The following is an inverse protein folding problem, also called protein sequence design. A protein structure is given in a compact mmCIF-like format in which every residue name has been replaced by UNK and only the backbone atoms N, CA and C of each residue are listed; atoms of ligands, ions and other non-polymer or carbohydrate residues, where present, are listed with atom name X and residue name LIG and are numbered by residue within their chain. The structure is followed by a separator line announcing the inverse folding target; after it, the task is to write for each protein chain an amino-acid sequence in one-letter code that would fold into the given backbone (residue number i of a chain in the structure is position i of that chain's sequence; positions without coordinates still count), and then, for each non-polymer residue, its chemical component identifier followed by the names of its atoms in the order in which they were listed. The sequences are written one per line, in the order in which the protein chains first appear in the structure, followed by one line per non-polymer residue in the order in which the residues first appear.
data_IF_241496672992
#
_entry.id   IF_241496672992
#
_cell.length_a   1.000
_cell.length_b   1.000
_cell.length_c   1.000
_cell.angle_alpha   90.00
_cell.angle_beta   90.00
_cell.angle_gamma   90.00
#
_symmetry.space_group_name_H-M   'P 1'
#
loop_
_entity.id
_entity.type
_entity.pdbx_description
1 polymer ?
#
# COMPACT_ATOMS: atom_id res chain seq x y z
N UNK A 1 32.94 25.15 71.88
CA UNK A 1 32.01 26.11 70.63
C UNK A 1 32.10 24.98 69.37
N UNK A 2 31.23 24.13 68.89
CA UNK A 2 31.54 23.41 67.64
C UNK A 2 30.37 23.97 66.63
N UNK A 3 30.74 24.55 65.55
CA UNK A 3 29.61 25.26 64.79
C UNK A 3 29.61 23.88 64.01
N UNK A 4 28.13 23.62 63.91
CA UNK A 4 27.60 22.80 62.67
C UNK A 4 27.42 23.40 61.66
N UNK A 5 28.06 23.25 60.16
CA UNK A 5 27.50 23.63 58.81
C UNK A 5 26.30 22.72 58.33
N UNK A 6 25.86 23.03 58.18
CA UNK A 6 24.08 22.45 57.36
C UNK A 6 24.52 22.49 56.60
N UNK A 7 24.62 21.17 55.56
CA UNK A 7 24.69 20.96 54.33
C UNK A 7 23.04 21.12 53.33
N UNK A 8 22.56 21.94 53.02
CA UNK A 8 21.31 22.19 51.99
C UNK A 8 21.69 21.78 50.97
N UNK A 9 21.04 19.87 50.46
CA UNK A 9 21.50 19.39 49.17
C UNK A 9 20.09 20.37 48.59
N UNK A 10 20.20 20.77 47.21
CA UNK A 10 19.33 20.86 46.67
C UNK A 10 19.29 19.44 45.80
N UNK A 11 17.78 19.14 45.52
CA UNK A 11 17.41 18.10 44.66
C UNK A 11 16.83 18.80 43.54
N UNK A 12 17.52 18.95 42.32
CA UNK A 12 16.94 18.90 41.25
C UNK A 12 16.10 18.06 40.83
N UNK A 13 15.34 18.24 41.26
CA UNK A 13 13.84 17.34 40.00
C UNK A 13 13.86 17.91 39.07
N UNK A 14 14.46 16.59 37.82
CA UNK A 14 14.34 16.90 36.26
C UNK A 14 12.61 16.75 36.20
N UNK A 15 12.03 17.89 35.67
CA UNK A 15 10.42 17.26 35.32
C UNK A 15 11.05 16.76 33.97
N UNK A 16 11.15 15.74 33.61
CA UNK A 16 10.49 14.76 32.48
C UNK A 16 8.89 15.27 32.05
N UNK A 17 8.59 16.37 30.81
CA UNK A 17 7.71 16.62 30.35
C UNK A 17 7.06 15.49 29.50
N UNK A 18 6.29 14.56 30.43
CA UNK A 18 5.31 13.94 29.16
C UNK A 18 5.12 14.45 28.19
N UNK A 19 5.45 13.99 27.27
CA UNK A 19 5.00 14.28 25.57
C UNK A 19 3.66 13.60 26.10
N UNK A 20 2.32 14.32 25.62
CA UNK A 20 0.79 13.83 25.35
C UNK A 20 1.09 13.53 24.03
N UNK A 21 0.50 12.05 23.03
CA UNK A 21 -0.32 12.39 21.98
C UNK A 21 -0.69 13.24 21.25
N UNK A 22 -2.41 13.78 22.23
CA UNK A 22 -2.53 15.25 21.65
C UNK A 22 -1.65 15.81 21.68
N UNK A 23 -0.73 16.02 21.48
CA UNK A 23 0.30 17.62 21.35
C UNK A 23 1.21 16.98 20.20
N UNK A 24 0.77 15.81 19.47
CA UNK A 24 1.98 15.90 18.32
C UNK A 24 1.05 15.95 16.99
N UNK A 25 1.74 16.97 15.97
CA UNK A 25 1.82 17.11 14.61
C UNK A 25 2.20 15.73 13.57
N UNK A 26 1.66 15.35 12.56
CA UNK A 26 2.11 14.66 11.52
C UNK A 26 1.97 15.09 9.93
N UNK A 27 3.11 14.70 9.64
CA UNK A 27 2.77 15.28 8.40
C UNK A 27 2.75 14.06 7.57
N UNK A 28 1.67 13.75 6.52
CA UNK A 28 1.91 12.43 5.95
C UNK A 28 1.27 13.16 4.01
N UNK A 29 2.51 12.84 3.49
CA UNK A 29 2.78 12.63 1.72
C UNK A 29 2.24 11.81 1.61
N UNK A 30 1.18 11.55 0.81
CA UNK A 30 0.13 10.58 0.42
C UNK A 30 0.75 10.41 -1.06
N UNK A 31 0.84 9.49 -1.88
CA UNK A 31 0.50 9.33 -3.30
C UNK A 31 0.22 9.53 -4.02
N UNK A 32 -1.68 10.19 -3.66
CA UNK A 32 -2.44 10.19 -4.26
C UNK A 32 -3.75 10.06 -4.03
N UNK A 33 -4.57 10.18 -5.18
CA UNK A 33 -5.95 9.23 -4.81
C UNK A 33 -6.45 8.61 -5.92
N UNK A 34 -5.49 8.04 -6.19
CA UNK A 34 -5.66 7.05 -7.99
C UNK A 34 -6.48 6.37 -7.50
N UNK A 35 -6.81 5.39 -6.61
CA UNK A 35 -7.29 4.04 -6.21
C UNK A 35 -8.28 4.39 -4.72
N UNK A 36 -9.59 3.32 -5.13
CA UNK A 36 -10.22 3.24 -4.04
C UNK A 36 -9.56 2.83 -2.52
N UNK A 37 -9.05 2.18 -2.69
CA UNK A 37 -7.75 1.71 -1.53
C UNK A 37 -6.90 3.06 -1.38
N UNK A 38 -6.53 3.56 -1.79
CA UNK A 38 -5.82 4.83 -1.98
C UNK A 38 -6.25 5.46 -0.74
N UNK A 39 -7.79 5.83 -1.02
CA UNK A 39 -8.55 6.54 -0.64
C UNK A 39 -8.97 6.52 0.99
N UNK A 40 -9.21 5.05 0.84
CA UNK A 40 -9.45 4.42 2.16
C UNK A 40 -8.02 4.63 2.93
N UNK A 41 -6.94 4.39 2.87
CA UNK A 41 -5.81 4.41 3.17
C UNK A 41 -5.90 5.94 3.84
N UNK A 42 -6.13 6.94 3.41
CA UNK A 42 -5.76 8.49 3.54
C UNK A 42 -7.24 8.74 4.49
N UNK A 43 -8.22 7.49 4.27
CA UNK A 43 -9.40 8.18 5.73
C UNK A 43 -9.21 7.36 6.56
N UNK A 44 -8.55 6.50 6.60
CA UNK A 44 -8.24 5.43 7.70
C UNK A 44 -6.61 6.29 8.77
N UNK A 45 -6.10 6.76 7.75
CA UNK A 45 -5.11 7.16 8.78
C UNK A 45 -5.66 8.65 9.17
N UNK A 46 -6.70 9.63 8.88
CA UNK A 46 -7.32 10.58 9.33
C UNK A 46 -8.31 9.93 10.82
N UNK A 47 -8.98 8.67 10.62
CA UNK A 47 -9.48 8.32 11.78
C UNK A 47 -8.50 7.91 13.10
N UNK A 48 -7.29 7.04 12.25
CA UNK A 48 -6.55 6.35 13.68
C UNK A 48 -5.52 8.00 14.05
N UNK A 49 -5.48 8.86 13.30
CA UNK A 49 -4.91 10.48 13.80
C UNK A 49 -5.78 11.05 14.94
N UNK A 50 -7.37 11.00 14.58
CA UNK A 50 -8.01 11.64 15.65
C UNK A 50 -8.47 11.15 16.51
N UNK A 51 -8.31 9.50 16.70
CA UNK A 51 -9.02 8.60 17.70
C UNK A 51 -7.20 9.08 18.73
N UNK A 52 -6.12 9.21 18.62
CA UNK A 52 -5.41 9.74 19.33
C UNK A 52 -5.18 11.03 19.69
N UNK A 53 -5.76 11.90 19.43
CA UNK A 53 -5.88 13.67 19.28
C UNK A 53 -4.58 14.25 18.42
N UNK A 54 -3.76 13.18 17.52
CA UNK A 54 -2.95 13.96 16.65
C UNK A 54 -3.30 14.88 15.74
N UNK A 55 -2.91 15.83 15.46
CA UNK A 55 -2.83 17.08 14.50
C UNK A 55 -3.07 16.16 13.31
N UNK A 56 -2.60 15.28 12.38
CA UNK A 56 -2.84 15.31 10.72
C UNK A 56 -2.39 16.23 10.01
N UNK A 57 -1.82 16.62 8.91
CA UNK A 57 -1.22 17.51 8.05
C UNK A 57 -1.32 16.41 6.95
N UNK A 58 -1.90 16.87 5.87
CA UNK A 58 -1.63 15.72 4.94
C UNK A 58 -1.47 16.69 3.16
N UNK A 59 -0.40 15.94 2.79
CA UNK A 59 -0.23 16.50 1.32
C UNK A 59 -0.03 15.69 0.02
N UNK A 60 -0.88 15.47 -0.89
CA UNK A 60 -1.53 14.77 -2.02
C UNK A 60 -0.84 14.98 -2.79
N UNK A 61 0.70 13.78 -3.51
CA UNK A 61 0.97 13.90 -4.43
C UNK A 61 1.19 13.61 -5.87
N UNK A 62 -0.29 13.67 -5.94
CA UNK A 62 -0.67 13.72 -7.57
C UNK A 62 -0.30 12.42 -8.37
N UNK A 63 0.31 11.65 -8.11
CA UNK A 63 1.15 10.29 -8.21
C UNK A 63 2.61 10.83 -8.42
N UNK A 64 2.91 12.12 -8.11
CA UNK A 64 4.55 12.88 -8.71
C UNK A 64 5.19 12.93 -7.36
N UNK A 65 6.09 12.18 -7.47
CA UNK A 65 7.57 12.26 -6.48
C UNK A 65 7.76 13.81 -6.28
N UNK A 66 7.88 14.18 -7.50
CA UNK A 66 8.63 16.10 -6.86
C UNK A 66 7.15 16.75 -6.03
N UNK A 67 6.16 16.25 -5.95
CA UNK A 67 5.02 16.92 -5.18
C UNK A 67 5.36 16.66 -3.95
N UNK A 68 5.53 14.95 -3.97
CA UNK A 68 5.73 14.27 -2.25
C UNK A 68 7.15 14.54 -1.63
N UNK A 69 8.56 14.85 -2.53
CA UNK A 69 9.33 15.68 -1.83
C UNK A 69 9.10 17.31 -1.36
N UNK A 70 8.17 18.21 -2.17
CA UNK A 70 7.92 19.27 -1.80
C UNK A 70 7.10 19.71 -0.18
N UNK A 71 6.40 18.29 -0.60
CA UNK A 71 5.37 17.77 0.96
C UNK A 71 6.65 17.56 2.37
N UNK A 72 7.36 17.25 1.80
CA UNK A 72 8.09 16.46 2.37
C UNK A 72 9.09 17.87 3.39
N UNK A 73 9.65 18.66 2.77
CA UNK A 73 10.38 19.99 2.99
C UNK A 73 9.44 20.77 3.13
N UNK A 74 8.21 20.98 3.33
CA UNK A 74 7.41 21.58 3.97
C UNK A 74 6.76 21.17 5.30
N UNK A 75 6.70 20.25 5.48
CA UNK A 75 6.30 19.64 6.77
C UNK A 75 7.67 19.70 7.84
N UNK A 76 9.27 19.53 7.13
CA UNK A 76 10.16 19.95 7.85
C UNK A 76 10.36 21.41 8.70
N UNK A 77 10.04 22.71 7.37
CA UNK A 77 9.83 23.90 7.88
C UNK A 77 9.03 23.81 8.30
N UNK A 78 8.05 23.71 8.74
CA UNK A 78 7.02 23.41 9.84
C UNK A 78 7.54 22.98 11.21
N UNK A 79 8.05 22.38 11.15
CA UNK A 79 8.97 21.45 12.47
C UNK A 79 7.79 20.23 12.86
N UNK A 80 7.33 19.50 12.11
CA UNK A 80 6.51 18.28 12.58
C UNK A 80 7.32 17.62 13.10
N UNK A 81 6.51 16.52 14.35
CA UNK A 81 7.14 15.57 14.95
C UNK A 81 7.55 14.34 14.79
N UNK A 82 6.89 14.13 13.39
CA UNK A 82 7.18 13.08 12.22
C UNK A 82 6.66 13.18 11.20
N UNK A 83 7.23 12.88 10.17
CA UNK A 83 6.82 12.60 8.51
C UNK A 83 6.44 11.00 8.79
N UNK A 84 5.22 10.89 7.51
CA UNK A 84 4.68 9.96 7.02
C UNK A 84 4.73 10.03 5.83
N UNK A 85 5.13 9.09 5.25
CA UNK A 85 5.19 9.22 3.45
C UNK A 85 4.85 7.42 2.62
N UNK A 86 3.84 7.44 2.08
CA UNK A 86 3.60 6.68 0.78
C UNK A 86 4.56 6.59 -0.06
N UNK A 87 5.40 6.21 -0.92
CA UNK A 87 6.16 6.60 -2.26
C UNK A 87 5.70 6.53 -3.10
N UNK A 88 5.84 7.16 -4.28
CA UNK A 88 5.15 7.12 -5.52
C UNK A 88 6.26 6.14 -5.97
N UNK A 89 7.52 6.35 -6.31
CA UNK A 89 8.60 5.26 -6.69
C UNK A 89 9.94 5.15 -5.24
N UNK A 90 10.26 3.75 -5.40
CA UNK A 90 11.16 3.44 -4.88
C UNK A 90 12.70 4.01 -4.17
N UNK A 91 13.09 4.94 -5.71
CA UNK A 91 14.59 5.57 -6.13
C UNK A 91 14.09 7.29 -5.57
N UNK A 92 15.67 8.05 -5.40
CA UNK A 92 15.32 9.62 -5.45
C UNK A 92 14.80 10.20 -3.99
N UNK A 93 14.84 9.17 -2.92
CA UNK A 93 14.27 9.56 -1.71
C UNK A 93 15.88 10.37 -0.74
N UNK A 94 16.83 9.78 -0.83
CA UNK A 94 18.41 10.06 0.06
C UNK A 94 18.08 11.16 0.56
N UNK A 95 18.20 12.19 -0.88
CA UNK A 95 18.22 13.76 0.12
C UNK A 95 17.48 14.40 0.71
N UNK A 96 16.13 13.82 0.92
CA UNK A 96 15.05 14.89 1.33
C UNK A 96 14.77 14.10 2.74
N UNK A 97 15.52 12.94 2.71
CA UNK A 97 15.31 12.20 3.86
C UNK A 97 16.33 12.40 4.89
N UNK A 98 17.50 13.01 4.18
CA UNK A 98 18.61 13.41 5.08
C UNK A 98 18.43 14.62 5.80
N UNK A 99 17.49 15.73 5.09
CA UNK A 99 17.36 16.80 5.50
C UNK A 99 16.33 16.56 6.89
N UNK A 100 15.31 15.51 6.56
CA UNK A 100 14.50 15.26 7.98
C UNK A 100 14.85 14.75 8.61
N UNK A 101 16.20 14.18 8.65
CA UNK A 101 17.85 13.36 9.83
C UNK A 101 18.24 14.62 10.78
N UNK A 102 18.45 15.64 9.49
CA UNK A 102 19.55 16.98 10.20
C UNK A 102 18.56 17.37 11.33
N UNK A 103 17.48 17.39 10.59
CA UNK A 103 15.86 18.52 11.67
C UNK A 103 16.19 17.41 12.97
N UNK A 104 16.07 16.19 12.68
CA UNK A 104 15.62 15.60 13.82
C UNK A 104 14.30 15.48 14.03
N UNK A 105 13.66 14.60 12.52
CA UNK A 105 12.23 14.29 12.20
C UNK A 105 11.98 13.30 12.12
N UNK A 106 11.53 12.22 12.67
CA UNK A 106 11.74 10.63 12.21
C UNK A 106 10.56 10.42 11.29
N UNK A 107 10.91 9.54 10.12
CA UNK A 107 10.07 9.37 8.94
C UNK A 107 9.73 7.64 9.25
N UNK A 108 8.83 7.85 8.83
CA UNK A 108 7.44 6.46 8.79
C UNK A 108 6.96 6.18 7.68
N UNK A 109 7.10 5.02 6.52
CA UNK A 109 7.11 4.79 5.54
C UNK A 109 5.72 3.84 5.85
N UNK A 110 4.52 3.98 4.61
CA UNK A 110 3.28 3.30 4.86
C UNK A 110 3.04 2.84 3.53
N UNK A 111 2.74 1.44 3.35
CA UNK A 111 2.37 0.72 2.62
C UNK A 111 3.83 0.45 0.90
N UNK A 112 4.40 1.60 1.20
CA UNK A 112 5.45 1.08 0.08
C UNK A 112 7.06 1.42 0.96
N UNK A 113 8.08 0.71 0.63
CA UNK A 113 9.24 0.21 0.58
C UNK A 113 10.33 1.37 -0.37
N UNK A 114 11.43 2.35 0.45
CA UNK A 114 12.81 2.49 -0.91
C UNK A 114 13.59 2.08 -0.23
N UNK A 115 14.50 2.71 -1.47
CA UNK A 115 15.61 1.97 -1.96
C UNK A 115 16.74 3.25 -1.48
N UNK A 116 17.11 2.90 -0.49
CA UNK A 116 18.28 3.86 -0.19
C UNK A 116 19.40 3.42 1.18
N UNK A 117 20.34 3.85 0.64
CA UNK A 117 22.12 3.19 1.38
C UNK A 117 21.83 2.96 2.75
N UNK A 118 21.33 4.41 3.59
CA UNK A 118 21.28 4.38 4.92
C UNK A 118 20.10 3.93 5.46
N UNK A 119 19.57 3.08 5.96
CA UNK A 119 18.34 2.38 6.70
C UNK A 119 18.23 3.32 7.58
N UNK A 120 19.07 3.99 8.20
CA UNK A 120 18.59 4.88 9.44
C UNK A 120 17.84 5.97 9.19
N UNK A 121 17.82 6.51 7.85
CA UNK A 121 16.67 7.69 7.65
C UNK A 121 15.44 7.53 7.43
N UNK A 122 14.99 5.96 8.26
CA UNK A 122 13.51 5.93 8.32
C UNK A 122 13.35 5.03 9.42
N UNK A 123 12.12 5.01 10.00
CA UNK A 123 12.31 4.37 11.41
C UNK A 123 11.79 3.08 11.12
N UNK A 124 10.79 2.60 10.47
CA UNK A 124 10.17 1.54 9.65
C UNK A 124 9.67 1.25 8.15
N UNK A 125 9.08 0.97 7.63
CA UNK A 125 8.52 0.61 6.43
C UNK A 125 7.28 -0.78 7.10
N UNK A 126 5.71 0.32 7.31
CA UNK A 126 4.39 -0.63 7.82
C UNK A 126 4.10 -1.15 6.58
N UNK A 127 3.75 -2.46 5.90
CA UNK A 127 3.91 -2.99 4.78
C UNK A 127 3.22 -4.40 4.84
N UNK A 128 2.49 -4.69 3.87
CA UNK A 128 2.28 -6.21 3.15
C UNK A 128 3.40 -6.48 3.23
N UNK A 129 3.10 -8.14 2.42
CA UNK A 129 4.10 -9.21 1.93
C UNK A 129 3.73 -9.19 0.30
N UNK A 130 4.47 -8.10 -0.22
CA UNK A 130 3.32 -7.73 -1.69
C UNK A 130 4.31 -8.86 -2.53
N UNK A 131 5.21 -9.92 -2.27
CA UNK A 131 5.75 -11.20 -3.09
C UNK A 131 4.76 -12.02 -2.90
N UNK A 132 4.22 -12.36 -1.46
CA UNK A 132 3.24 -13.17 -0.84
C UNK A 132 1.99 -13.11 -1.77
N UNK A 133 1.44 -11.55 -1.53
CA UNK A 133 0.23 -11.24 -2.90
C UNK A 133 0.03 -11.45 -3.70
N UNK A 134 0.96 -11.25 -4.64
CA UNK A 134 1.46 -11.96 -6.01
C UNK A 134 1.54 -13.31 -6.43
N UNK A 135 2.07 -14.22 -5.06
CA UNK A 135 2.64 -15.28 -5.29
C UNK A 135 0.55 -16.09 -5.11
N UNK A 136 0.16 -15.32 -3.98
CA UNK A 136 -1.05 -16.15 -3.82
C UNK A 136 -1.90 -16.11 -4.98
N UNK A 137 -2.27 -15.05 -5.76
CA UNK A 137 -2.73 -15.33 -7.16
C UNK A 137 -2.17 -16.07 -8.01
N UNK A 138 -0.74 -16.18 -7.96
CA UNK A 138 -0.61 -17.25 -8.90
C UNK A 138 -0.77 -18.70 -8.47
N UNK A 139 -0.57 -18.82 -7.28
CA UNK A 139 -0.81 -20.30 -6.94
C UNK A 139 -2.54 -20.60 -7.42
N UNK A 140 -3.27 -19.39 -6.92
CA UNK A 140 -4.58 -19.96 -7.20
C UNK A 140 -4.84 -20.02 -8.59
N UNK A 141 -3.59 -19.26 -9.60
CA UNK A 141 -4.36 -19.89 -10.96
C UNK A 141 -4.21 -20.82 -11.13
N UNK A 142 -2.94 -21.28 -10.50
CA UNK A 142 -2.14 -22.89 -11.55
C UNK A 142 -3.23 -23.81 -10.99
N UNK A 143 -3.97 -23.56 -10.28
CA UNK A 143 -4.23 -24.96 -9.07
C UNK A 143 -5.81 -24.81 -9.80
N UNK A 144 -6.36 -23.61 -10.47
CA UNK A 144 -7.99 -23.11 -10.95
C UNK A 144 -7.19 -23.82 -12.47
N UNK A 145 -6.55 -23.74 -13.23
CA UNK A 145 -6.37 -24.06 -14.68
C UNK A 145 -5.75 -25.62 -14.82
N UNK A 146 -5.18 -25.96 -13.87
CA UNK A 146 -4.55 -27.37 -14.02
C UNK A 146 -3.68 -27.39 -15.15
N UNK A 147 -4.02 -28.65 -16.02
CA UNK A 147 -2.71 -28.85 -17.06
C UNK A 147 -3.15 -28.06 -18.35
N UNK A 148 -4.15 -27.24 -18.26
CA UNK A 148 -5.10 -26.53 -19.32
C UNK A 148 -4.16 -25.35 -19.80
N UNK A 149 -4.02 -25.43 -21.16
CA UNK A 149 -3.03 -24.08 -21.59
C UNK A 149 -3.65 -22.72 -21.15
N UNK A 150 -2.96 -22.11 -20.36
CA UNK A 150 -3.62 -20.49 -19.55
C UNK A 150 -2.52 -18.83 -20.44
N UNK A 151 -2.46 -18.22 -21.64
CA UNK A 151 -2.40 -17.25 -21.64
C UNK A 151 -3.06 -16.14 -20.91
N UNK A 152 -1.61 -15.53 -19.86
CA UNK A 152 -2.07 -14.23 -18.76
C UNK A 152 -1.46 -12.92 -19.49
N UNK A 153 -2.51 -12.42 -19.04
CA UNK A 153 -2.39 -10.67 -19.23
C UNK A 153 -1.92 -9.66 -18.37
N UNK A 154 -1.41 -8.98 -17.62
CA UNK A 154 -1.15 -8.85 -16.44
C UNK A 154 -1.39 -7.21 -16.33
N UNK A 155 -1.95 -6.29 -15.93
CA UNK A 155 -2.05 -4.98 -15.74
C UNK A 155 -1.04 -4.39 -14.03
N UNK A 156 -0.12 -4.00 -14.52
CA UNK A 156 0.89 -3.82 -13.41
C UNK A 156 0.98 -2.35 -12.68
N UNK A 157 0.93 -2.08 -11.99
CA UNK A 157 0.69 -0.72 -11.15
C UNK A 157 2.04 -0.07 -11.51
N UNK A 158 2.38 0.98 -10.73
CA UNK A 158 2.96 2.55 -11.54
C UNK A 158 4.20 2.21 -11.45
N UNK A 159 5.44 2.18 -12.64
CA UNK A 159 6.61 1.76 -12.79
C UNK A 159 7.53 2.37 -11.74
N UNK A 160 8.43 1.31 -11.01
CA UNK A 160 9.09 2.02 -10.06
C UNK A 160 8.60 2.01 -8.87
N UNK A 161 7.17 1.98 -8.47
CA UNK A 161 6.87 1.53 -6.96
C UNK A 161 7.10 0.33 -6.54
N UNK A 162 7.43 -0.21 -5.73
CA UNK A 162 7.73 -1.26 -4.56
C UNK A 162 7.09 -2.58 -4.94
N UNK A 163 5.82 -2.19 -4.39
CA UNK A 163 4.26 -3.09 -4.57
C UNK A 163 4.45 -3.78 -6.03
N UNK A 164 4.48 -3.00 -6.97
CA UNK A 164 4.34 -3.23 -8.39
C UNK A 164 5.27 -3.99 -8.74
N UNK A 165 6.62 -4.00 -8.07
CA UNK A 165 7.77 -5.21 -8.76
C UNK A 165 8.19 -5.87 -7.83
N UNK A 166 7.41 -6.20 -6.77
CA UNK A 166 7.03 -7.36 -5.67
C UNK A 166 5.80 -8.16 -6.11
N UNK A 167 4.88 -7.43 -6.06
CA UNK A 167 3.50 -8.40 -6.80
C UNK A 167 4.04 -9.13 -8.57
N UNK A 168 4.91 -8.59 -9.29
CA UNK A 168 5.00 -9.05 -10.19
C UNK A 168 6.08 -10.23 -10.18
N UNK A 169 6.79 -9.73 -9.22
CA UNK A 169 7.98 -11.26 -8.82
C UNK A 169 7.27 -12.21 -8.44
N UNK A 170 6.26 -12.17 -6.99
CA UNK A 170 5.76 -13.41 -6.66
C UNK A 170 4.67 -13.92 -7.85
N UNK A 171 3.76 -13.21 -8.12
CA UNK A 171 3.24 -13.83 -9.49
C UNK A 171 4.06 -14.51 -10.75
N UNK A 172 5.07 -14.51 -11.07
CA UNK A 172 6.06 -14.96 -11.93
C UNK A 172 6.50 -16.18 -11.16
N UNK A 173 7.01 -15.93 -9.79
CA UNK A 173 7.37 -17.20 -9.23
C UNK A 173 6.96 -18.09 -8.85
N UNK A 174 5.42 -18.08 -9.04
CA UNK A 174 4.44 -18.65 -8.72
C UNK A 174 4.24 -19.78 -9.81
N UNK A 175 4.22 -19.10 -11.09
CA UNK A 175 4.01 -19.84 -12.53
C UNK A 175 5.19 -20.26 -12.95
N UNK A 176 6.36 -20.22 -12.56
CA UNK A 176 7.43 -20.30 -13.35
C UNK A 176 7.61 -22.05 -14.04
N UNK A 177 7.28 -22.51 -12.76
CA UNK A 177 7.31 -24.30 -12.97
C UNK A 177 6.18 -24.63 -13.58
N UNK A 178 5.19 -24.16 -14.36
CA UNK A 178 4.43 -24.25 -15.32
C UNK A 178 4.39 -24.22 -16.98
N UNK A 179 4.91 -24.63 -17.27
CA UNK A 179 4.69 -24.75 -18.84
C UNK A 179 3.66 -24.19 -19.99
N UNK A 180 2.40 -24.55 -19.18
CA UNK A 180 1.02 -24.42 -20.01
C UNK A 180 0.65 -23.09 -19.28
N UNK A 181 1.36 -22.12 -18.40
CA UNK A 181 0.51 -20.82 -18.10
C UNK A 181 1.90 -19.71 -18.95
N UNK A 182 1.34 -19.21 -19.29
CA UNK A 182 2.32 -17.98 -19.92
C UNK A 182 1.81 -16.26 -20.08
N UNK A 183 2.72 -16.09 -19.34
CA UNK A 183 1.97 -14.23 -19.27
C UNK A 183 2.41 -13.41 -21.16
N UNK A 184 1.71 -13.32 -21.36
CA UNK A 184 2.11 -13.15 -22.73
C UNK A 184 1.73 -11.69 -23.17
N UNK A 185 1.25 -10.67 -22.32
CA UNK A 185 1.33 -9.40 -22.73
C UNK A 185 1.38 -8.80 -20.53
N UNK A 186 1.89 -7.36 -20.76
CA UNK A 186 2.10 -6.95 -19.48
C UNK A 186 2.37 -5.55 -19.20
N UNK A 187 1.71 -4.59 -18.99
CA UNK A 187 2.10 -2.99 -19.19
C UNK A 187 1.59 -2.30 -17.98
N UNK A 188 1.91 -1.34 -17.21
CA UNK A 188 1.79 -0.25 -16.45
C UNK A 188 0.03 -0.06 -16.51
N UNK A 189 -0.64 -0.18 -15.79
CA UNK A 189 -1.98 0.84 -15.63
C UNK A 189 -2.31 1.76 -14.50
N UNK A 190 -0.48 1.96 -13.75
CA UNK A 190 -0.88 2.86 -12.72
C UNK A 190 -1.77 2.78 -11.37
N UNK A 191 -2.07 1.82 -11.65
CA UNK A 191 -3.19 1.10 -10.39
C UNK A 191 -4.29 2.45 -10.39
N UNK A 192 -4.55 2.69 -11.49
CA UNK A 192 -6.07 3.62 -12.24
C UNK A 192 -7.01 2.59 -12.73
N UNK A 193 -8.62 2.90 -12.30
CA UNK A 193 -9.47 2.17 -13.07
C UNK A 193 -9.51 2.65 -14.43
N UNK A 194 -9.32 3.85 -14.73
CA UNK A 194 -9.10 4.35 -16.34
C UNK A 194 -8.14 3.43 -17.55
N UNK A 195 -6.84 3.39 -16.71
CA UNK A 195 -6.00 3.10 -17.05
C UNK A 195 -6.00 1.70 -17.43
N UNK A 196 -6.01 0.70 -16.03
CA UNK A 196 -6.53 -0.45 -16.41
C UNK A 196 -7.61 -0.54 -17.80
N UNK A 197 -8.87 -0.23 -17.68
CA UNK A 197 -9.44 0.11 -19.14
C UNK A 197 -8.86 -0.29 -20.67
N UNK A 198 -8.13 1.08 -20.53
CA UNK A 198 -7.60 1.31 -21.44
C UNK A 198 -6.60 0.55 -22.03
N UNK A 199 -5.92 -0.12 -21.28
CA UNK A 199 -4.66 -1.25 -21.46
C UNK A 199 -5.18 -2.49 -21.53
N UNK A 200 -6.77 -2.89 -20.95
CA UNK A 200 -7.26 -4.08 -20.84
C UNK A 200 -7.52 -3.71 -22.51
N UNK A 201 -8.20 -2.98 -23.02
CA UNK A 201 -8.80 -2.85 -24.70
C UNK A 201 -8.03 -3.04 -25.19
N UNK A 202 -6.45 -2.62 -25.18
CA UNK A 202 -5.66 -3.09 -26.32
C UNK A 202 -4.65 -4.29 -26.36
N UNK A 203 -5.03 -5.07 -24.87
CA UNK A 203 -4.77 -6.41 -25.17
C UNK A 203 -5.37 -7.07 -25.32
N UNK A 204 -7.35 -7.11 -25.41
CA UNK A 204 -8.11 -7.50 -26.11
C UNK A 204 -7.89 -7.35 -28.08
N UNK A 205 -7.40 -6.42 -28.22
CA UNK A 205 -7.44 -6.30 -29.47
C UNK A 205 -6.44 -7.06 -29.79
N UNK A 206 -5.02 -7.42 -29.12
CA UNK A 206 -3.77 -7.70 -29.71
C UNK A 206 -4.13 -9.44 -29.34
N UNK A 207 -5.23 -9.68 -29.24
CA UNK A 207 -5.05 -11.35 -28.45
C UNK A 207 -6.62 -11.82 -28.88
N UNK A 208 -6.45 -11.70 -30.61
CA UNK A 208 -8.12 -12.24 -30.70
C UNK A 208 -8.85 -12.26 -30.72
N UNK A 209 -9.37 -10.41 -30.58
CA UNK A 209 -10.51 -9.65 -29.55
C UNK A 209 -10.94 -10.74 -28.28
N UNK A 210 -9.84 -11.00 -27.61
CA UNK A 210 -9.53 -11.42 -26.15
C UNK A 210 -9.65 -13.28 -25.88
N UNK A 211 -9.93 -13.63 -27.27
CA UNK A 211 -10.30 -14.99 -27.50
C UNK A 211 -8.72 -16.18 -26.78
N UNK A 212 -7.52 -15.07 -27.29
CA UNK A 212 -6.29 -16.03 -26.74
C UNK A 212 -6.07 -15.88 -25.24
N UNK A 213 -7.08 -15.02 -24.40
CA UNK A 213 -6.73 -14.73 -22.65
C UNK A 213 -7.47 -15.83 -22.24
N UNK A 214 -6.72 -16.37 -21.42
CA UNK A 214 -7.23 -17.06 -20.18
C UNK A 214 -7.31 -16.37 -18.93
N UNK A 215 -6.37 -15.80 -18.97
CA UNK A 215 -6.64 -14.41 -17.24
C UNK A 215 -5.97 -13.22 -17.66
N UNK A 216 -6.94 -12.17 -16.83
CA UNK A 216 -5.89 -11.12 -16.37
C UNK A 216 -5.54 -11.01 -15.27
N UNK A 217 -4.48 -10.77 -14.74
CA UNK A 217 -3.67 -10.34 -13.30
C UNK A 217 -3.35 -9.01 -13.22
N UNK A 218 -4.54 -8.25 -12.43
CA UNK A 218 -4.16 -6.45 -12.21
C UNK A 218 -3.46 -6.90 -10.70
N UNK A 219 -2.52 -5.85 -10.45
CA UNK A 219 -1.88 -5.47 -9.58
C UNK A 219 -2.74 -4.61 -8.07
N UNK A 220 -3.82 -4.19 -9.04
CA UNK A 220 -5.14 -3.83 -7.81
C UNK A 220 -6.23 -3.95 -8.33
N UNK A 221 -7.65 -3.38 -7.70
CA UNK A 221 -8.68 -4.12 -7.85
C UNK A 221 -9.22 -2.69 -9.38
N UNK A 222 -8.76 -1.46 -8.28
CA UNK A 222 -9.46 -0.74 -9.65
C UNK A 222 -8.93 -0.69 -10.93
N UNK A 223 -7.87 -1.22 -11.22
CA UNK A 223 -7.07 -1.83 -12.49
C UNK A 223 -8.27 -2.85 -13.04
N UNK A 224 -8.26 -3.80 -12.18
CA UNK A 224 -9.16 -5.27 -12.43
C UNK A 224 -10.61 -4.67 -12.94
N UNK A 225 -10.90 -3.75 -12.00
CA UNK A 225 -12.79 -3.53 -12.43
C UNK A 225 -12.53 -2.70 -13.75
N UNK A 226 -11.72 -2.12 -14.22
CA UNK A 226 -11.57 -1.22 -15.41
C UNK A 226 -11.51 -2.57 -16.45
N UNK A 227 -10.51 -3.37 -16.00
CA UNK A 227 -10.40 -4.45 -17.17
C UNK A 227 -11.99 -5.03 -17.62
N UNK A 228 -12.19 -5.17 -16.09
CA UNK A 228 -13.97 -5.92 -16.18
C UNK A 228 -14.64 -5.17 -16.99
N UNK A 229 -15.05 -3.85 -17.09
CA UNK A 229 -15.65 -3.12 -17.58
C UNK A 229 -15.08 -3.26 -19.60
N UNK A 230 -13.59 -3.19 -19.91
CA UNK A 230 -13.43 -3.61 -21.30
C UNK A 230 -13.44 -5.22 -21.52
N UNK A 231 -13.38 -5.90 -20.99
CA UNK A 231 -14.25 -7.53 -21.19
C UNK A 231 -15.56 -7.00 -21.40
N UNK A 232 -16.32 -6.83 -21.20
CA UNK A 232 -18.11 -6.45 -21.16
C UNK A 232 -17.94 -5.85 -22.24
N UNK A 233 -17.17 -4.91 -22.53
CA UNK A 233 -17.42 -3.85 -23.71
C UNK A 233 -17.39 -4.57 -25.13
N UNK A 234 -15.86 -5.83 -25.07
CA UNK A 234 -16.01 -6.53 -26.20
C UNK A 234 -17.18 -7.35 -26.32
N UNK A 235 -18.14 -7.62 -25.98
CA UNK A 235 -18.82 -8.82 -25.83
C UNK A 235 -18.47 -9.96 -25.07
N UNK A 236 -17.50 -10.50 -24.30
CA UNK A 236 -16.50 -11.24 -23.45
C UNK A 236 -17.79 -11.46 -22.32
N UNK A 237 -17.25 -12.33 -21.33
CA UNK A 237 -17.76 -12.58 -19.85
C UNK A 237 -16.75 -12.79 -18.76
N UNK A 238 -16.96 -11.61 -18.27
CA UNK A 238 -15.15 -11.73 -17.02
C UNK A 238 -16.10 -12.71 -16.31
N UNK A 239 -14.81 -12.91 -15.23
CA UNK A 239 -14.92 -14.31 -14.62
C UNK A 239 -15.44 -15.71 -15.31
N UNK A 240 -15.65 -15.92 -16.48
CA UNK A 240 -15.64 -16.85 -17.43
C UNK A 240 -15.32 -17.02 -18.57
N UNK A 241 -15.39 -16.31 -19.39
CA UNK A 241 -14.29 -16.28 -20.20
C UNK A 241 -13.04 -15.91 -20.43
N UNK A 242 -12.91 -14.81 -19.53
CA UNK A 242 -11.25 -14.52 -18.85
C UNK A 242 -11.44 -14.13 -17.53
N UNK A 243 -10.52 -14.87 -16.96
CA UNK A 243 -10.23 -15.23 -15.17
C UNK A 243 -9.83 -13.89 -15.05
N UNK A 244 -10.49 -13.20 -13.62
CA UNK A 244 -10.05 -11.77 -13.12
C UNK A 244 -9.52 -12.30 -11.97
N UNK A 245 -8.39 -11.62 -11.25
CA UNK A 245 -7.49 -12.26 -10.02
C UNK A 245 -6.68 -10.56 -9.58
N UNK A 246 -6.84 -10.19 -8.46
CA UNK A 246 -6.30 -8.84 -8.17
C UNK A 246 -6.50 -8.67 -6.71
N UNK A 247 -5.73 -7.61 -6.29
CA UNK A 247 -5.18 -7.09 -4.82
C UNK A 247 -6.26 -6.05 -4.56
N UNK A 248 -6.15 -5.94 -3.53
CA UNK A 248 -6.51 -4.52 -2.09
C UNK A 248 -7.62 -4.94 -1.88
N UNK A 249 -8.64 -5.66 -2.39
CA UNK A 249 -10.50 -5.90 -1.13
C UNK A 249 -11.32 -5.34 -1.43
N UNK A 250 -11.11 -3.87 -1.94
CA UNK A 250 -11.92 -2.80 -1.95
C UNK A 250 -13.44 -3.13 -2.48
N UNK A 251 -14.77 -2.86 -1.66
CA UNK A 251 -15.89 -3.51 -2.02
C UNK A 251 -16.26 -3.89 -3.43
N UNK A 252 -15.89 -2.80 -4.42
CA UNK A 252 -16.00 -3.24 -5.57
C UNK A 252 -15.93 -4.08 -6.56
N UNK A 253 -14.52 -4.74 -5.89
CA UNK A 253 -14.16 -6.18 -6.30
C UNK A 253 -15.09 -7.08 -5.68
N UNK A 254 -15.17 -6.91 -4.68
CA UNK A 254 -16.23 -8.28 -4.14
C UNK A 254 -18.15 -8.52 -4.46
N UNK A 255 -18.49 -6.73 -4.86
CA UNK A 255 -19.52 -6.62 -5.86
C UNK A 255 -19.45 -7.79 -6.81
N UNK A 256 -17.91 -7.41 -8.06
CA UNK A 256 -17.97 -8.19 -8.94
C UNK A 256 -17.40 -9.67 -8.70
N UNK A 257 -17.23 -10.40 -7.78
CA UNK A 257 -17.42 -11.92 -7.55
C UNK A 257 -18.83 -11.87 -6.98
N UNK A 258 -19.27 -11.50 -6.25
CA UNK A 258 -20.74 -12.33 -6.04
C UNK A 258 -21.47 -11.43 -7.60
N UNK A 259 -21.59 -10.81 -8.29
CA UNK A 259 -21.61 -10.68 -9.91
C UNK A 259 -21.45 -12.38 -10.53
N UNK A 260 -20.21 -12.81 -10.54
CA UNK A 260 -19.31 -13.83 -10.93
C UNK A 260 -18.69 -13.46 -11.59
N UNK A 261 -18.34 -11.76 -12.18
CA UNK A 261 -17.74 -11.47 -12.59
C UNK A 261 -15.92 -10.85 -12.18
N UNK A 262 -15.49 -11.86 -11.08
CA UNK A 262 -14.07 -11.70 -10.19
C UNK A 262 -13.75 -12.98 -9.76
N UNK A 263 -12.64 -13.75 -9.58
CA UNK A 263 -12.61 -14.58 -9.70
C UNK A 263 -11.67 -15.17 -8.08
N UNK A 264 -10.93 -14.37 -7.92
CA UNK A 264 -9.73 -14.48 -6.94
C UNK A 264 -9.61 -12.70 -6.25
N UNK A 265 -9.28 -12.62 -5.15
CA UNK A 265 -9.06 -11.64 -4.25
C UNK A 265 -8.04 -11.87 -3.57
N UNK A 266 -6.65 -10.93 -3.39
CA UNK A 266 -5.72 -10.83 -2.21
C UNK A 266 -6.21 -9.70 -1.41
N UNK A 267 -6.48 -9.52 -0.18
CA UNK A 267 -6.64 -8.48 0.59
C UNK A 267 -5.50 -8.25 1.05
N UNK A 268 -5.58 -6.55 1.05
CA UNK A 268 -4.43 -5.32 1.57
C UNK A 268 -5.48 -4.56 2.81
N UNK A 269 -5.29 -4.18 3.85
CA UNK A 269 -5.71 -3.68 4.83
C UNK A 269 -5.49 -2.14 4.60
N UNK A 270 -6.07 -1.50 4.34
CA UNK A 270 -5.64 0.01 4.07
C UNK A 270 -5.20 1.37 5.59
N UNK A 271 -4.96 -0.01 6.80
CA UNK A 271 -5.05 0.33 8.06
C UNK A 271 -2.92 0.56 7.96
N UNK A 272 -2.53 1.33 7.40
CA UNK A 272 -1.05 1.59 7.40
C UNK A 272 -0.71 2.14 8.46
N UNK A 273 -1.49 3.33 8.63
CA UNK A 273 -1.41 4.15 9.59
C UNK A 273 -1.42 3.96 11.16
N UNK A 274 -2.08 3.04 11.73
CA UNK A 274 -2.36 2.39 12.89
C UNK A 274 -1.07 1.91 13.47
N UNK A 275 -0.54 1.21 13.14
CA UNK A 275 0.73 0.36 13.69
C UNK A 275 1.67 1.72 13.14
N UNK A 276 1.96 2.59 12.16
CA UNK A 276 3.43 3.73 12.25
C UNK A 276 2.79 4.82 13.49
N UNK A 277 1.67 5.48 14.16
CA UNK A 277 1.02 6.29 14.60
C UNK A 277 1.58 5.27 16.62
N UNK A 278 1.46 4.04 16.47
CA UNK A 278 2.05 2.75 17.40
C UNK A 278 3.25 3.28 17.96
N UNK A 279 4.29 2.85 16.57
CA UNK A 279 5.62 2.84 16.17
C UNK A 279 5.79 4.38 17.06
N UNK A 280 5.27 5.67 16.82
CA UNK A 280 5.38 6.67 17.07
C UNK A 280 5.17 7.03 18.37
N UNK A 281 4.36 7.14 19.23
CA UNK A 281 4.03 7.08 20.26
C UNK A 281 4.98 6.37 21.00
N UNK A 282 5.05 5.21 20.99
CA UNK A 282 5.95 4.86 21.98
C UNK A 282 7.39 4.89 21.60
N UNK A 283 7.78 5.52 20.27
CA UNK A 283 9.31 6.18 20.18
C UNK A 283 9.18 7.57 21.05
N UNK A 284 8.56 8.50 21.17
CA UNK A 284 8.37 9.68 21.98
C UNK A 284 8.60 9.40 23.06
N UNK A 285 7.47 8.25 23.62
CA UNK A 285 7.69 8.01 25.34
C UNK A 285 9.12 7.47 25.81
N UNK A 286 9.34 6.59 25.22
CA UNK A 286 10.50 5.61 26.23
C UNK A 286 11.67 5.35 24.73
N UNK A 287 11.81 6.23 23.79
CA UNK A 287 12.98 6.10 22.47
C UNK A 287 12.79 4.47 21.72
N UNK A 288 11.63 3.60 22.20
CA UNK A 288 11.75 2.24 21.85
C UNK A 288 11.98 2.67 20.04
N UNK A 289 12.49 2.15 19.52
CA UNK A 289 13.00 1.71 17.75
C UNK A 289 11.69 0.56 17.24
N UNK A 290 11.29 1.10 16.57
CA UNK A 290 10.22 -0.34 15.97
C UNK A 290 11.32 -1.23 14.91
N UNK A 291 10.73 -2.49 14.85
CA UNK A 291 11.34 -3.32 13.90
C UNK A 291 11.71 -2.47 12.45
N UNK A 292 12.53 -2.50 11.43
CA UNK A 292 12.45 -2.25 10.07
C UNK A 292 11.37 -1.99 9.46
N UNK A 293 10.73 -3.00 9.62
CA UNK A 293 9.46 -4.13 8.61
C UNK A 293 8.39 -4.30 9.75
N UNK A 294 7.05 -3.51 9.69
CA UNK A 294 6.16 -3.62 10.23
C UNK A 294 5.15 -4.33 9.05
N UNK A 295 5.22 -5.67 8.83
CA UNK A 295 4.00 -6.24 8.17
C UNK A 295 2.93 -6.64 8.39
N UNK A 296 1.71 -6.38 7.48
CA UNK A 296 0.54 -6.65 7.76
C UNK A 296 -0.14 -7.89 7.44
N UNK A 297 -0.83 -8.04 6.87
CA UNK A 297 -1.77 -9.59 7.20
C UNK A 297 -1.99 -9.41 5.46
N UNK A 298 -2.21 -10.30 4.57
CA UNK A 298 -2.76 -10.67 3.18
C UNK A 298 -3.14 -11.96 2.79
N UNK A 299 -4.64 -12.04 2.55
CA UNK A 299 -5.17 -13.29 2.15
C UNK A 299 -5.88 -13.01 1.33
N UNK A 300 -5.99 -14.12 0.78
CA UNK A 300 -6.46 -14.81 -0.12
C UNK A 300 -8.09 -15.14 -0.16
N UNK A 301 -9.16 -14.44 -0.97
CA UNK A 301 -10.78 -14.63 -1.10
C UNK A 301 -11.06 -14.98 -2.12
N UNK A 302 -12.37 -15.67 -2.19
CA UNK A 302 -12.48 -15.93 -3.32
C UNK A 302 -14.19 -16.08 -3.50
N UNK A 303 -14.80 -16.11 -4.28
CA UNK A 303 -16.55 -15.78 -4.38
C UNK A 303 -17.61 -16.25 -3.54
N UNK A 304 -16.83 -17.23 -2.79
CA UNK A 304 -17.74 -17.98 -1.65
C UNK A 304 -17.87 -17.19 -0.41
N UNK A 305 -16.24 -16.28 -0.13
CA UNK A 305 -15.99 -15.38 0.93
C UNK A 305 -16.65 -13.76 0.68
N UNK A 306 -16.87 -13.67 -0.63
CA UNK A 306 -16.93 -12.16 -1.01
C UNK A 306 -18.23 -11.29 -0.52
N UNK A 307 -19.17 -11.96 0.50
CA UNK A 307 -20.33 -10.98 1.28
C UNK A 307 -19.98 -11.35 2.66
N UNK A 308 -19.07 -11.89 3.08
CA UNK A 308 -18.75 -11.07 4.16
C UNK A 308 -17.33 -10.38 4.27
N UNK A 309 -16.41 -10.73 3.47
CA UNK A 309 -15.58 -9.59 2.71
C UNK A 309 -16.39 -8.24 2.85
N UNK A 310 -17.53 -7.73 1.90
CA UNK A 310 -17.69 -6.74 1.37
C UNK A 310 -18.86 -6.64 3.12
N UNK A 311 -19.15 -6.74 3.95
CA UNK A 311 -19.40 -6.77 5.10
C UNK A 311 -18.56 -5.98 5.82
N UNK A 312 -17.25 -6.54 6.03
CA UNK A 312 -16.21 -5.96 6.61
C UNK A 312 -15.74 -4.70 6.53
N UNK A 313 -15.88 -4.11 5.40
CA UNK A 313 -15.67 -3.24 4.64
C UNK A 313 -16.53 -1.57 4.83
N UNK A 314 -17.61 -1.75 5.41
CA UNK A 314 -18.45 -1.26 6.11
C UNK A 314 -17.75 0.07 7.27
N UNK A 315 -17.78 0.90 6.71
CA UNK A 315 -16.66 2.03 7.54
C UNK A 315 -15.65 2.10 7.47
N UNK A 316 -14.93 1.61 6.70
CA UNK A 316 -13.12 1.66 6.43
C UNK A 316 -12.95 3.00 5.49
N UNK A 317 -13.92 3.48 5.18
CA UNK A 317 -13.63 4.72 4.24
C UNK A 317 -13.45 4.82 2.97
N UNK A 318 -13.72 3.49 2.25
CA UNK A 318 -13.75 3.60 0.54
C UNK A 318 -15.16 4.18 0.29
#
# INVERSE_FOLDING_TARGET
MWKRLLLTGLVSAALSAQVSAADLTVGFSQVGSESGWRSAETNVAKSEAAKRGITLKIADGQQKQENQIKAVRSFIAQGVDAIFIAPVVQTGWEPVLEEAKDAKIPVFLLDRAIVVKDKSLYMTVVTADNVLEGKLIGDWLVKTVGDKPCNVVELQGTVGASVAIDRKKGFAEAIAGHSNIKLVRSQSGDFTRSKGKEVMESFIKAENNGKNICMVYAHNDDMAIGAIQAIKEAGLKPGKDILTGSIDGVPDIYKAMLAGEANANVELTPNMAGPAFDALEKFKKDGTLPPKITKTESRLYLPADAQAQLDTKKGMGY
#
